data_IF_776551806458
#
_entry.id   IF_776551806458
#
_cell.length_a   1.000
_cell.length_b   1.000
_cell.length_c   1.000
_cell.angle_alpha   90.00
_cell.angle_beta   90.00
_cell.angle_gamma   90.00
#
_symmetry.space_group_name_H-M   'P 1'
#
loop_
_entity.id
_entity.type
_entity.pdbx_description
1 polymer ?
#
# COMPACT_ATOMS: atom_id res chain seq x y z
N UNK A 1 19.82 -6.47 11.84
CA UNK A 1 19.79 -5.02 10.59
C UNK A 1 21.09 -4.16 10.37
N UNK A 2 21.32 -4.09 9.10
CA UNK A 2 21.98 -2.71 9.48
C UNK A 2 21.68 -1.61 9.12
N UNK A 3 21.86 -0.76 9.51
CA UNK A 3 20.78 0.72 8.66
C UNK A 3 21.70 1.83 8.02
N UNK A 4 21.50 2.10 7.07
CA UNK A 4 22.45 3.45 6.88
C UNK A 4 22.74 4.02 7.29
N UNK A 5 24.32 4.71 7.63
CA UNK A 5 24.70 5.71 8.70
C UNK A 5 24.44 7.38 8.41
N UNK A 6 23.85 7.60 7.24
CA UNK A 6 23.47 8.78 6.80
C UNK A 6 22.44 9.23 7.06
N UNK A 7 20.98 7.86 7.13
CA UNK A 7 20.10 8.11 7.90
C UNK A 7 19.40 7.64 8.71
N UNK A 8 18.11 8.31 9.54
CA UNK A 8 18.26 7.56 10.81
C UNK A 8 16.37 8.02 11.24
N UNK A 9 15.56 8.52 10.18
CA UNK A 9 13.98 7.72 9.65
C UNK A 9 13.81 6.51 10.42
N UNK A 10 12.68 6.73 10.75
CA UNK A 10 11.73 5.34 10.69
C UNK A 10 10.52 5.13 10.83
N UNK A 11 9.75 4.82 10.09
CA UNK A 11 8.40 4.72 9.86
C UNK A 11 7.67 3.33 10.01
N UNK A 12 6.96 3.06 11.00
CA UNK A 12 6.23 1.86 11.41
C UNK A 12 4.66 1.85 11.01
N UNK A 13 4.67 2.75 10.76
CA UNK A 13 2.69 3.40 9.97
C UNK A 13 2.55 3.36 8.68
N UNK A 14 2.73 3.06 7.96
CA UNK A 14 2.60 3.92 6.31
C UNK A 14 1.83 2.84 6.04
N UNK A 15 0.64 3.12 4.97
CA UNK A 15 -0.02 1.77 4.07
C UNK A 15 0.59 2.05 2.70
N UNK A 16 1.30 1.00 2.35
CA UNK A 16 1.33 0.72 1.35
C UNK A 16 0.38 1.34 0.00
N UNK A 17 -0.78 0.78 -0.16
CA UNK A 17 -2.38 1.61 -1.23
C UNK A 17 -2.29 2.58 -0.54
N UNK A 18 -2.06 3.75 0.30
CA UNK A 18 -1.95 4.82 0.18
C UNK A 18 -0.89 5.93 0.07
N UNK A 19 0.34 5.08 -0.31
CA UNK A 19 1.44 5.95 -0.59
C UNK A 19 2.04 5.60 -1.86
N UNK A 20 1.00 5.13 -2.51
CA UNK A 20 0.76 5.14 -3.99
C UNK A 20 1.36 6.67 -5.28
N UNK A 21 2.55 6.83 -5.64
CA UNK A 21 2.66 8.15 -6.41
C UNK A 21 1.43 8.33 -7.31
N UNK A 22 0.96 9.39 -7.68
CA UNK A 22 -0.50 9.64 -8.47
C UNK A 22 -0.05 9.41 -10.45
N UNK A 23 1.33 10.42 -10.11
CA UNK A 23 1.50 9.67 -11.87
C UNK A 23 1.76 8.02 -12.28
N UNK A 24 2.11 7.44 -11.54
CA UNK A 24 2.68 5.93 -11.89
C UNK A 24 0.89 5.57 -11.54
N UNK A 25 0.05 5.70 -10.96
CA UNK A 25 -1.40 5.24 -10.57
C UNK A 25 -2.09 6.04 -11.93
N UNK A 26 -1.82 7.33 -12.59
CA UNK A 26 -2.51 7.75 -13.41
C UNK A 26 -2.02 6.84 -14.96
N UNK A 27 -0.70 6.30 -14.95
CA UNK A 27 -0.45 6.13 -16.03
C UNK A 27 -0.38 3.84 -16.14
N UNK A 28 -0.88 3.61 -14.87
CA UNK A 28 -1.88 2.57 -14.82
C UNK A 28 -2.95 2.51 -15.43
N UNK A 29 -4.13 3.49 -15.08
CA UNK A 29 -5.04 3.63 -15.25
C UNK A 29 -5.30 3.71 -16.92
N UNK A 30 -4.36 5.02 -17.52
CA UNK A 30 -4.58 4.80 -19.01
C UNK A 30 -4.12 3.69 -20.15
N UNK A 31 -3.16 3.36 -19.32
CA UNK A 31 -2.61 1.65 -20.04
C UNK A 31 -3.69 0.23 -19.69
N UNK A 32 -4.55 0.46 -19.07
CA UNK A 32 -5.41 -0.72 -18.40
C UNK A 32 -6.85 -0.07 -18.58
N UNK A 33 -7.17 1.04 -18.97
CA UNK A 33 -8.44 1.85 -19.12
C UNK A 33 -9.06 2.22 -18.39
N UNK A 34 -8.58 2.56 -17.01
CA UNK A 34 -9.40 2.68 -15.53
C UNK A 34 -10.04 4.14 -16.20
N UNK A 35 -11.04 4.56 -15.53
CA UNK A 35 -11.24 6.12 -15.60
C UNK A 35 -10.86 6.81 -14.35
N UNK A 36 -10.36 7.57 -14.75
CA UNK A 36 -9.69 8.15 -13.63
C UNK A 36 -10.40 9.95 -13.59
N UNK A 37 -10.28 11.00 -12.46
CA UNK A 37 -10.65 12.03 -12.86
C UNK A 37 -9.19 12.91 -13.57
N UNK A 38 -10.18 14.12 -14.04
CA UNK A 38 -8.75 15.14 -14.30
C UNK A 38 -8.61 14.37 -15.81
N UNK A 39 -8.40 15.07 -16.87
CA UNK A 39 -7.59 15.43 -18.17
C UNK A 39 -6.40 14.90 -18.56
N UNK A 40 -5.81 15.24 -17.51
CA UNK A 40 -3.70 14.88 -17.58
C UNK A 40 -3.94 14.31 -15.56
N UNK A 41 -2.13 14.01 -15.65
CA UNK A 41 -1.82 13.86 -14.63
C UNK A 41 -2.24 14.59 -13.08
N UNK A 42 -1.76 16.15 -13.55
CA UNK A 42 -1.40 17.15 -12.76
C UNK A 42 -3.01 16.96 -12.16
N UNK A 43 -4.28 17.50 -12.83
CA UNK A 43 -5.61 17.26 -12.68
C UNK A 43 -6.12 16.04 -11.54
N UNK A 44 -5.33 14.89 -12.03
CA UNK A 44 -5.86 13.51 -11.22
C UNK A 44 -4.70 13.82 -9.48
N UNK A 45 -3.55 14.11 -9.66
CA UNK A 45 -2.73 14.22 -8.21
C UNK A 45 -3.92 15.24 -7.95
N UNK A 46 -4.09 16.17 -7.94
CA UNK A 46 -5.13 17.29 -7.18
C UNK A 46 -6.20 16.80 -6.96
N UNK A 47 -7.01 15.96 -7.48
CA UNK A 47 -8.19 15.32 -7.45
C UNK A 47 -8.01 14.83 -6.07
N UNK A 48 -6.85 13.38 -5.90
CA UNK A 48 -6.52 13.01 -4.74
C UNK A 48 -6.43 13.48 -3.37
N UNK A 49 -5.97 15.30 -3.74
CA UNK A 49 -6.07 15.83 -2.24
C UNK A 49 -7.11 16.29 -1.85
N UNK A 50 -7.32 15.55 -0.90
CA UNK A 50 -8.39 16.01 0.27
C UNK A 50 -8.37 17.26 0.99
N UNK A 51 -9.15 18.36 0.66
CA UNK A 51 -9.05 19.62 1.25
C UNK A 51 -10.07 19.95 2.15
N UNK A 52 -9.96 20.40 3.42
CA UNK A 52 -10.88 21.34 4.38
C UNK A 52 -11.08 20.33 5.34
N UNK A 53 -11.74 20.33 6.67
CA UNK A 53 -12.27 19.14 7.54
C UNK A 53 -13.18 18.00 6.80
N UNK A 54 -12.56 17.10 6.98
CA UNK A 54 -13.28 15.69 5.82
C UNK A 54 -13.51 14.50 7.13
N UNK A 55 -14.42 13.51 7.24
CA UNK A 55 -14.42 12.55 7.44
C UNK A 55 -13.54 11.67 6.63
N UNK A 56 -12.96 10.41 7.56
CA UNK A 56 -12.58 9.19 7.33
C UNK A 56 -13.19 8.68 5.89
N UNK A 57 -14.06 8.35 6.34
CA UNK A 57 -14.78 7.96 4.95
C UNK A 57 -14.76 9.00 3.69
N UNK A 58 -14.99 10.43 3.30
CA UNK A 58 -14.50 10.55 2.55
C UNK A 58 -12.97 10.48 2.09
N UNK A 59 -12.14 10.58 3.04
CA UNK A 59 -10.42 10.01 2.41
C UNK A 59 -10.81 8.94 2.09
N UNK A 60 -10.82 8.12 2.38
CA UNK A 60 -11.39 6.64 1.83
C UNK A 60 -12.03 6.19 0.53
N UNK A 61 -12.58 7.56 -0.24
CA UNK A 61 -13.09 7.69 -1.33
C UNK A 61 -12.32 7.75 -2.20
N UNK A 62 -11.20 8.24 -2.32
CA UNK A 62 -9.84 8.31 -3.19
C UNK A 62 -9.02 7.08 -3.54
N UNK A 63 -9.72 6.07 -2.42
CA UNK A 63 -9.28 4.65 -3.29
C UNK A 63 -10.04 3.96 -4.06
N UNK A 64 -11.07 4.51 -4.60
CA UNK A 64 -11.64 3.99 -5.42
C UNK A 64 -11.13 4.38 -6.88
N UNK A 65 -10.75 5.71 -6.74
CA UNK A 65 -9.32 5.65 -7.97
C UNK A 65 -7.76 5.51 -8.03
N UNK A 66 -7.40 4.82 -6.84
CA UNK A 66 -6.07 4.54 -6.45
C UNK A 66 -6.16 2.62 -6.83
N UNK A 67 -7.05 2.32 -6.19
CA UNK A 67 -6.77 0.39 -5.93
C UNK A 67 -7.15 -0.05 -7.78
N UNK A 68 -8.20 0.29 -8.27
CA UNK A 68 -8.39 -0.38 -9.11
C UNK A 68 -7.32 -0.24 -10.47
N UNK A 69 -6.16 0.94 -10.83
CA UNK A 69 -5.64 0.75 -11.73
C UNK A 69 -4.17 -0.17 -11.59
N UNK A 70 -4.60 -0.37 -10.60
CA UNK A 70 -3.28 -1.25 -9.67
C UNK A 70 -3.91 -2.78 -8.91
N UNK A 71 -4.82 -2.99 -8.76
CA UNK A 71 -5.07 -4.31 -8.28
C UNK A 71 -5.23 -5.17 -9.48
N UNK A 72 -4.26 -6.36 -9.04
CA UNK A 72 -4.45 -7.44 -10.73
C UNK A 72 -2.91 -7.29 -11.25
N UNK A 73 -2.78 -6.67 -10.89
CA UNK A 73 -1.31 -6.17 -11.68
C UNK A 73 -0.25 -6.47 -11.03
N UNK A 74 -0.03 -7.12 -11.29
CA UNK A 74 1.96 -7.55 -10.76
C UNK A 74 2.80 -6.87 -11.06
N UNK A 75 3.47 -5.87 -12.28
CA UNK A 75 3.27 -4.91 -13.08
C UNK A 75 3.11 -3.88 -12.23
N UNK A 76 2.44 -3.48 -11.91
CA UNK A 76 1.40 -1.94 -11.74
C UNK A 76 2.02 -2.08 -9.86
N UNK A 77 1.79 -3.15 -8.80
CA UNK A 77 1.91 -3.50 -7.68
C UNK A 77 3.59 -3.81 -7.54
N UNK A 78 4.13 -4.02 -7.96
CA UNK A 78 5.72 -3.92 -8.22
C UNK A 78 6.58 -2.29 -8.35
N UNK A 79 6.00 -1.77 -9.52
CA UNK A 79 6.05 -0.40 -9.86
C UNK A 79 6.44 0.98 -8.38
N UNK A 80 4.35 0.57 -7.80
CA UNK A 80 4.32 1.12 -7.11
C UNK A 80 4.83 0.97 -5.60
N UNK A 81 5.49 -0.21 -5.17
CA UNK A 81 6.56 -0.53 -4.20
C UNK A 81 8.05 -0.06 -4.64
N UNK A 82 8.49 0.13 -5.75
CA UNK A 82 9.19 0.48 -5.92
C UNK A 82 9.38 2.25 -5.49
N UNK A 83 8.35 2.56 -6.52
CA UNK A 83 8.27 4.25 -5.92
C UNK A 83 7.95 4.61 -4.62
N UNK A 84 7.50 3.25 -3.76
CA UNK A 84 7.05 3.57 -2.56
C UNK A 84 8.60 3.94 -1.86
N UNK A 85 9.41 2.97 -2.09
CA UNK A 85 10.64 3.45 -1.28
C UNK A 85 11.59 3.97 -1.46
N UNK A 86 11.63 4.51 -2.82
CA UNK A 86 12.36 5.31 -3.41
C UNK A 86 12.01 6.61 -2.65
N UNK A 87 10.90 6.79 -2.64
CA UNK A 87 10.20 7.92 -1.86
C UNK A 87 10.74 8.37 -0.14
N UNK A 88 10.49 7.02 -0.03
CA UNK A 88 10.79 6.76 1.78
C UNK A 88 12.49 7.17 2.17
N UNK A 89 13.33 7.03 0.71
CA UNK A 89 14.45 7.70 0.92
C UNK A 89 14.86 8.95 0.95
N UNK A 90 14.21 8.83 -0.31
CA UNK A 90 14.90 10.47 -1.55
C UNK A 90 13.89 11.86 -0.66
N UNK A 91 12.59 11.38 -0.20
CA UNK A 91 12.01 12.95 0.20
C UNK A 91 11.85 12.82 2.10
N UNK A 92 11.72 11.41 2.77
CA UNK A 92 11.77 11.29 3.99
C UNK A 92 12.88 10.72 4.92
N UNK A 93 14.17 10.63 4.01
CA UNK A 93 15.20 10.55 4.90
C UNK A 93 15.29 8.81 5.81
N UNK A 94 14.21 7.79 5.61
CA UNK A 94 14.36 7.03 6.13
C UNK A 94 15.53 5.95 5.42
N UNK A 95 15.74 5.16 7.19
CA UNK A 95 16.12 4.12 7.20
C UNK A 95 16.00 3.17 7.56
N UNK A 96 14.53 2.77 7.80
CA UNK A 96 13.92 1.86 8.20
C UNK A 96 12.51 1.97 7.90
N UNK A 97 11.40 0.95 7.35
CA UNK A 97 10.40 1.64 7.08
C UNK A 97 9.24 0.05 7.10
N UNK A 98 7.97 -0.33 7.85
CA UNK A 98 7.49 -1.17 7.85
C UNK A 98 5.67 -1.31 6.91
N UNK A 99 5.95 -0.78 5.97
CA UNK A 99 4.46 -0.88 4.97
C UNK A 99 3.67 -2.15 5.64
N UNK A 100 2.34 -1.38 5.89
CA UNK A 100 1.05 -1.98 5.62
C UNK A 100 0.37 -2.19 5.01
N UNK A 101 -0.20 -3.54 4.11
CA UNK A 101 -1.34 -3.66 3.02
C UNK A 101 -2.06 -4.73 3.34
N UNK A 102 -3.31 -4.52 2.68
CA UNK A 102 -4.12 -6.21 2.36
C UNK A 102 -4.28 -6.58 0.88
N UNK A 103 -3.61 -7.45 1.02
CA UNK A 103 -3.34 -8.48 -0.33
C UNK A 103 -4.63 -8.50 -0.67
N UNK A 104 -5.62 -8.98 -0.43
CA UNK A 104 -7.27 -8.68 -0.98
C UNK A 104 -7.41 -7.87 -1.70
N UNK A 105 -6.97 -5.96 -1.33
CA UNK A 105 -7.42 -4.94 -2.00
C UNK A 105 -7.05 -5.45 -3.35
N UNK A 106 -5.19 -5.72 -3.31
CA UNK A 106 -4.67 -5.31 -4.28
C UNK A 106 -4.82 -6.86 -5.53
N UNK A 107 -5.66 -7.86 -5.04
CA UNK A 107 -5.33 -9.22 -5.88
C UNK A 107 -6.12 -8.72 -7.66
N UNK A 108 -7.11 -7.40 -7.55
CA UNK A 108 -8.09 -7.64 -9.01
C UNK A 108 -8.97 -9.06 -8.91
N UNK A 109 -8.89 -9.42 -10.07
CA UNK A 109 -9.91 -10.44 -10.78
C UNK A 109 -8.79 -11.66 -10.83
N UNK A 110 -7.20 -11.28 -11.35
CA UNK A 110 -6.58 -12.19 -12.19
C UNK A 110 -4.95 -12.70 -11.04
N UNK A 111 -4.55 -11.92 -9.85
CA UNK A 111 -4.05 -12.83 -8.99
C UNK A 111 -4.84 -13.16 -7.36
N UNK A 112 -3.68 -13.70 -7.14
CA UNK A 112 -4.65 -14.36 -5.50
C UNK A 112 -3.88 -13.89 -4.65
N UNK A 113 -4.39 -13.56 -3.59
CA UNK A 113 -3.86 -12.42 -2.76
C UNK A 113 -1.89 -13.46 -1.83
N UNK A 114 -1.62 -14.37 -2.09
CA UNK A 114 -0.79 -14.92 -2.10
C UNK A 114 0.18 -14.42 -2.70
N UNK A 115 -0.30 -14.08 -4.66
CA UNK A 115 0.72 -13.77 -5.79
C UNK A 115 0.85 -12.13 -5.22
N UNK A 116 -0.27 -11.56 -4.68
CA UNK A 116 0.08 -10.36 -4.30
C UNK A 116 1.13 -10.35 -3.20
N UNK A 117 1.30 -11.25 -2.21
CA UNK A 117 2.07 -11.11 -0.84
C UNK A 117 3.30 -11.36 -1.60
N UNK A 118 3.53 -11.82 -2.55
CA UNK A 118 4.95 -12.99 -3.08
C UNK A 118 4.97 -11.31 -4.05
N UNK A 119 4.34 -11.04 -4.79
CA UNK A 119 4.78 -9.42 -5.77
C UNK A 119 5.46 -8.51 -4.79
N UNK A 120 4.73 -7.91 -3.70
CA UNK A 120 5.20 -7.11 -3.31
C UNK A 120 6.61 -7.36 -2.09
N UNK A 121 6.69 -8.24 -1.72
CA UNK A 121 8.21 -8.85 -0.99
C UNK A 121 8.92 -8.83 -1.84
N UNK A 122 8.72 -9.27 -3.17
CA UNK A 122 10.01 -9.59 -4.37
C UNK A 122 10.21 -8.20 -4.30
N UNK A 123 9.03 -7.04 -4.74
CA UNK A 123 9.59 -5.78 -4.97
C UNK A 123 10.30 -4.94 -3.43
N UNK A 124 10.26 -5.17 -2.83
CA UNK A 124 10.17 -5.17 -1.54
C UNK A 124 11.69 -4.70 -1.58
N UNK A 125 11.95 -6.04 -1.67
CA UNK A 125 13.66 -6.92 -1.29
C UNK A 125 14.46 -5.97 -2.55
N UNK A 126 13.87 -6.03 -3.40
CA UNK A 126 14.57 -5.36 -4.77
C UNK A 126 14.84 -3.86 -4.80
N UNK A 127 14.18 -3.31 -3.75
CA UNK A 127 14.22 -1.61 -3.61
C UNK A 127 14.99 -1.51 -2.71
N UNK A 128 15.02 -2.39 -1.47
CA UNK A 128 15.47 -2.05 -0.56
C UNK A 128 17.10 -2.21 -0.41
N UNK A 129 17.42 -3.45 -1.65
CA UNK A 129 19.06 -3.10 -2.23
C UNK A 129 19.37 -2.23 -2.94
N UNK A 130 18.40 -1.83 -3.63
CA UNK A 130 18.72 -0.72 -4.77
C UNK A 130 18.63 0.73 -3.86
N UNK A 131 17.87 0.71 -3.10
CA UNK A 131 17.84 2.48 -2.01
C UNK A 131 18.50 1.71 -0.60
N UNK A 132 19.37 1.39 -0.39
CA UNK A 132 19.81 0.82 0.76
C UNK A 132 19.15 1.16 2.08
N UNK A 133 17.92 0.41 2.34
CA UNK A 133 17.08 0.64 2.97
C UNK A 133 16.17 -0.45 3.64
N UNK A 134 16.23 -0.35 5.06
CA UNK A 134 15.60 -1.54 5.63
C UNK A 134 14.42 -1.71 5.87
N UNK A 135 13.82 -3.14 5.53
CA UNK A 135 12.38 -2.99 5.57
C UNK A 135 11.91 -4.11 6.21
N UNK A 136 10.55 -4.11 6.78
CA UNK A 136 9.57 -5.34 7.14
C UNK A 136 8.40 -5.41 6.59
N UNK A 137 7.40 -5.93 6.36
CA UNK A 137 5.81 -6.02 6.32
C UNK A 137 5.33 -6.55 7.23
N UNK A 138 3.56 -6.15 7.07
CA UNK A 138 2.60 -5.82 8.24
C UNK A 138 1.39 -6.33 6.79
N UNK A 139 0.66 -7.65 6.97
CA UNK A 139 -0.51 -7.80 6.50
C UNK A 139 -2.02 -7.03 7.48
N UNK A 140 -3.00 -6.50 6.50
CA UNK A 140 -3.79 -6.13 6.93
C UNK A 140 -5.05 -6.49 6.79
N UNK A 141 -5.60 -7.31 8.10
CA UNK A 141 -7.12 -7.66 7.47
C UNK A 141 -8.04 -6.18 7.76
N UNK A 142 -9.09 -5.95 6.85
CA UNK A 142 -10.32 -5.12 7.03
C UNK A 142 -11.27 -5.35 7.62
N UNK A 143 -11.89 -4.21 8.71
CA UNK A 143 -12.71 -4.49 9.52
C UNK A 143 -14.03 -4.69 8.78
N UNK A 144 -14.70 -3.91 7.35
CA UNK A 144 -15.41 -4.23 6.93
C UNK A 144 -15.33 -5.95 5.99
N UNK A 145 -13.92 -6.47 6.02
CA UNK A 145 -14.31 -7.94 5.56
C UNK A 145 -13.55 -9.03 6.47
N UNK A 146 -14.22 -9.70 7.67
CA UNK A 146 -13.51 -10.01 8.54
C UNK A 146 -13.42 -11.13 8.34
N UNK A 147 -13.77 -11.96 7.03
CA UNK A 147 -14.03 -13.18 6.58
C UNK A 147 -12.37 -13.32 5.99
N UNK A 148 -11.51 -12.00 5.86
CA UNK A 148 -10.77 -12.62 4.98
C UNK A 148 -9.13 -12.42 6.16
N UNK A 149 -9.90 -12.50 7.53
CA UNK A 149 -8.78 -13.15 9.05
C UNK A 149 -8.42 -13.78 8.63
N UNK A 150 -8.18 -14.94 8.68
CA UNK A 150 -8.14 -16.02 8.45
C UNK A 150 -6.83 -16.59 7.14
N UNK A 151 -7.40 -15.96 6.41
CA UNK A 151 -6.08 -15.80 5.00
C UNK A 151 -4.84 -15.28 5.50
N UNK A 152 -5.50 -14.07 5.99
CA UNK A 152 -4.47 -12.77 6.12
C UNK A 152 -3.27 -13.48 7.65
N UNK A 153 -4.06 -14.55 8.41
CA UNK A 153 -3.40 -14.78 9.53
C UNK A 153 -2.41 -16.07 9.12
N UNK A 154 -2.90 -16.91 7.77
CA UNK A 154 -2.26 -17.92 7.59
C UNK A 154 -1.19 -17.60 6.55
N UNK A 155 -1.17 -16.44 5.63
CA UNK A 155 -0.06 -15.66 4.95
C UNK A 155 1.03 -15.04 5.50
N UNK A 156 0.27 -14.46 6.85
CA UNK A 156 1.32 -13.73 7.64
C UNK A 156 2.37 -14.81 8.30
N UNK A 157 1.76 -16.31 8.42
CA UNK A 157 2.95 -17.40 9.14
C UNK A 157 3.57 -17.80 8.20
N UNK A 158 2.94 -17.59 6.64
CA UNK A 158 3.89 -18.58 5.82
C UNK A 158 4.88 -17.39 5.13
N UNK A 159 4.60 -16.30 5.41
CA UNK A 159 5.73 -15.04 4.64
C UNK A 159 6.28 -14.52 6.02
N UNK A 160 6.26 -15.25 7.17
CA UNK A 160 7.06 -14.77 8.44
C UNK A 160 8.72 -14.61 8.23
N UNK A 161 9.22 -15.93 7.52
CA UNK A 161 10.32 -16.14 7.04
C UNK A 161 11.24 -15.12 6.31
N UNK A 162 9.77 -14.37 5.34
CA UNK A 162 10.32 -13.52 4.23
C UNK A 162 9.98 -11.95 4.58
N UNK A 163 10.03 -11.56 5.47
CA UNK A 163 9.75 -10.34 5.85
C UNK A 163 8.40 -9.72 6.12
N UNK A 164 7.50 -10.70 6.94
CA UNK A 164 6.08 -10.38 7.06
C UNK A 164 6.59 -10.64 8.87
N UNK A 165 5.89 -9.48 9.12
CA UNK A 165 6.44 -9.07 10.67
C UNK A 165 5.09 -9.00 11.92
N UNK A 166 4.09 -8.29 11.11
CA UNK A 166 2.74 -8.39 12.37
C UNK A 166 1.53 -8.88 11.52
N UNK A 167 0.24 -8.65 11.48
CA UNK A 167 -1.00 -8.64 11.40
C UNK A 167 -1.48 -7.49 11.73
N UNK A 168 -1.96 -6.37 11.25
CA UNK A 168 -2.75 -4.95 11.60
C UNK A 168 -4.23 -5.77 11.15
N UNK A 169 -5.67 -4.45 11.65
CA UNK A 169 -6.44 -4.35 11.24
C UNK A 169 -6.78 -3.05 11.07
N UNK A 170 -7.34 -2.94 9.52
CA UNK A 170 -7.34 -1.46 9.31
C UNK A 170 -8.70 -1.85 8.58
N UNK A 171 -9.39 -0.44 7.85
CA UNK A 171 -10.64 -0.25 7.53
C UNK A 171 -11.70 0.84 8.17
N UNK A 172 -12.80 1.06 7.62
CA UNK A 172 -13.89 2.49 8.44
C UNK A 172 -13.68 2.05 9.63
N UNK A 173 -14.03 2.87 10.73
CA UNK A 173 -14.29 2.86 12.13
C UNK A 173 -15.85 3.36 12.25
N UNK A 174 -16.68 2.08 11.93
CA UNK A 174 -18.36 2.84 12.21
C UNK A 174 -18.66 2.89 13.58
N UNK A 175 -18.22 4.47 13.33
CA UNK A 175 -18.60 5.57 14.70
C UNK A 175 -20.09 5.37 15.46
N UNK A 176 -20.95 4.38 14.90
CA UNK A 176 -22.94 4.04 15.28
C UNK A 176 -22.24 2.84 15.98
N UNK A 177 -22.05 2.48 16.66
CA UNK A 177 -21.42 1.94 18.19
C UNK A 177 -21.45 2.63 19.27
N UNK A 178 -21.95 3.73 19.44
CA UNK A 178 -22.29 4.13 21.13
C UNK A 178 -22.85 3.42 21.38
N UNK A 179 -22.73 2.89 22.75
CA UNK A 179 -23.05 2.14 23.55
C UNK A 179 -24.98 2.34 23.48
N UNK A 180 -25.94 1.94 23.13
CA UNK A 180 -27.43 2.49 23.88
C UNK A 180 -27.75 1.29 24.50
#
# INVERSE_FOLDING_TARGET
MKFNEGRRGVELHIHLDGAFRPSTVFKFAKLRGFPVPGANENEFENHLIVKQPNSLASFLKTFDYLLPPIAGSAEAIAQTTLDFLEDCVNKAGLCYVEPRFSPQLLQGTTLSADEVTKTVLDALERSSQKFDIQYRAILCTMRQNPEWSDEVLSLAKAYQPHGIVAVDVAGELLLDTVFG
#
